data_IF_135317583173
#
_entry.id   IF_135317583173
#
_cell.length_a   1.000
_cell.length_b   1.000
_cell.length_c   1.000
_cell.angle_alpha   90.00
_cell.angle_beta   90.00
_cell.angle_gamma   90.00
#
_symmetry.space_group_name_H-M   'P 1'
#
loop_
_entity.id
_entity.type
_entity.pdbx_description
1 polymer ?
#
# COMPACT_ATOMS: atom_id res chain seq x y z
N UNK A 1 30.75 18.51 5.70
CA UNK A 1 29.64 18.08 6.79
C UNK A 1 30.18 17.54 7.84
N UNK A 2 29.42 17.84 8.93
CA UNK A 2 30.00 17.10 9.98
C UNK A 2 29.21 16.53 10.51
N UNK A 3 29.02 14.82 11.16
CA UNK A 3 27.96 14.35 11.81
C UNK A 3 28.98 14.27 13.26
N UNK A 4 28.25 14.71 14.10
CA UNK A 4 28.27 14.29 15.51
C UNK A 4 27.57 13.47 15.89
N UNK A 5 27.80 12.58 17.06
CA UNK A 5 27.54 11.49 17.40
C UNK A 5 26.99 12.07 19.40
N UNK A 6 26.26 12.53 19.59
CA UNK A 6 26.61 11.88 21.47
C UNK A 6 25.77 10.76 22.10
N UNK A 7 26.34 10.44 23.21
CA UNK A 7 26.14 9.01 23.88
C UNK A 7 25.99 8.60 25.34
N UNK A 8 25.23 8.21 26.04
CA UNK A 8 25.75 7.76 27.26
C UNK A 8 25.18 6.29 27.20
N UNK A 9 25.90 5.29 26.29
CA UNK A 9 25.71 4.47 26.25
C UNK A 9 24.30 3.75 26.07
N UNK A 10 23.43 4.14 26.41
CA UNK A 10 21.72 3.33 26.61
C UNK A 10 21.49 4.57 25.25
N UNK A 11 20.99 6.07 24.86
CA UNK A 11 20.71 7.15 24.10
C UNK A 11 21.93 7.59 23.28
N UNK A 12 21.62 7.25 21.48
CA UNK A 12 22.42 7.91 20.65
C UNK A 12 22.03 8.91 20.08
N UNK A 13 22.08 10.26 20.25
CA UNK A 13 21.71 11.55 19.79
C UNK A 13 22.76 11.44 18.06
N UNK A 14 22.21 12.37 17.04
CA UNK A 14 22.66 12.52 16.11
C UNK A 14 22.48 13.90 15.50
N UNK A 15 23.73 14.36 15.46
CA UNK A 15 23.65 16.35 14.99
C UNK A 15 24.67 15.76 13.65
N UNK A 16 23.55 17.15 13.16
CA UNK A 16 24.39 17.51 12.01
C UNK A 16 24.37 19.35 11.49
N UNK A 17 25.15 19.90 10.23
CA UNK A 17 25.11 20.76 9.97
C UNK A 17 24.20 21.24 8.93
N UNK A 18 22.14 20.85 9.00
CA UNK A 18 21.49 21.03 8.43
C UNK A 18 21.35 22.28 8.08
N UNK A 19 21.39 23.46 8.66
CA UNK A 19 20.67 25.00 8.95
C UNK A 19 21.97 25.98 8.22
N UNK A 20 23.01 26.43 8.97
CA UNK A 20 24.18 26.93 9.03
C UNK A 20 25.12 25.92 8.37
N UNK A 21 25.98 25.95 7.54
CA UNK A 21 27.26 25.33 7.23
C UNK A 21 28.37 25.57 8.37
N UNK A 22 28.52 24.46 8.80
CA UNK A 22 29.57 24.30 10.03
C UNK A 22 29.27 24.64 11.36
N UNK A 23 28.22 24.97 11.90
CA UNK A 23 27.24 25.16 12.60
C UNK A 23 26.33 23.74 13.30
N UNK A 24 26.98 23.07 14.53
CA UNK A 24 25.81 21.59 14.45
C UNK A 24 24.48 22.78 14.96
N UNK A 25 23.23 21.79 14.26
CA UNK A 25 22.23 22.13 14.84
C UNK A 25 21.85 21.89 16.43
N UNK A 26 20.81 22.57 17.15
CA UNK A 26 20.89 22.66 18.39
C UNK A 26 19.94 21.67 18.99
N UNK A 27 19.18 20.96 17.91
CA UNK A 27 18.64 19.51 18.21
C UNK A 27 19.12 18.26 17.51
N UNK A 28 19.26 17.18 17.81
CA UNK A 28 19.37 16.42 17.20
C UNK A 28 18.24 16.01 16.24
N UNK A 29 18.65 15.84 14.88
CA UNK A 29 18.35 15.44 14.12
C UNK A 29 17.34 13.60 14.15
N UNK A 30 18.06 12.79 14.63
CA UNK A 30 17.81 11.43 15.44
C UNK A 30 18.10 10.95 16.53
N UNK A 31 17.25 10.28 17.56
CA UNK A 31 18.07 9.75 18.44
C UNK A 31 17.77 8.37 18.86
N UNK A 32 18.12 7.36 18.96
CA UNK A 32 17.95 5.76 18.86
C UNK A 32 18.24 5.87 20.46
N UNK A 33 17.26 4.53 21.00
CA UNK A 33 17.32 4.18 22.03
C UNK A 33 17.50 2.85 21.97
N UNK A 34 18.60 2.48 22.54
CA UNK A 34 18.68 0.75 22.53
C UNK A 34 17.94 -0.15 22.96
N UNK A 35 17.28 0.43 24.04
CA UNK A 35 16.31 -0.23 24.86
C UNK A 35 15.08 -0.77 24.42
N UNK A 36 14.69 0.04 23.14
CA UNK A 36 13.92 0.15 22.45
C UNK A 36 13.73 -0.47 20.91
N UNK A 37 14.67 -1.04 20.71
CA UNK A 37 15.35 -1.50 19.32
C UNK A 37 14.02 -1.84 18.80
N UNK A 38 13.11 -2.39 18.51
CA UNK A 38 12.19 -2.84 18.12
C UNK A 38 11.66 -1.98 16.51
N UNK A 39 12.31 -0.73 16.35
CA UNK A 39 11.58 0.50 15.68
C UNK A 39 12.79 0.92 15.03
N UNK A 40 12.99 1.21 13.86
CA UNK A 40 13.67 2.20 13.08
C UNK A 40 15.47 1.93 13.20
N UNK A 41 15.90 0.57 12.56
CA UNK A 41 17.09 -0.09 12.57
C UNK A 41 17.77 0.46 11.26
N UNK A 42 16.43 0.64 10.07
CA UNK A 42 16.78 1.13 8.96
C UNK A 42 17.46 2.42 8.73
N UNK A 43 17.20 3.27 10.00
CA UNK A 43 18.30 4.70 9.63
C UNK A 43 19.48 4.22 9.94
N UNK A 44 19.97 2.98 11.05
CA UNK A 44 21.50 3.12 11.31
C UNK A 44 21.72 2.21 10.26
N UNK A 45 21.49 1.73 9.50
CA UNK A 45 22.11 0.79 8.31
C UNK A 45 22.85 2.13 7.48
N UNK A 46 22.23 2.90 6.82
CA UNK A 46 22.47 4.34 6.29
C UNK A 46 23.48 5.20 7.32
N UNK A 47 23.85 5.06 7.80
CA UNK A 47 25.44 5.54 8.60
C UNK A 47 26.61 4.34 8.69
N UNK A 48 26.25 3.36 7.99
CA UNK A 48 27.48 2.23 7.81
C UNK A 48 28.35 2.99 6.96
N UNK A 49 29.96 2.63 7.33
CA UNK A 49 30.80 3.17 6.92
C UNK A 49 30.73 2.55 5.30
N UNK A 50 30.31 1.96 4.96
CA UNK A 50 30.52 1.50 3.44
C UNK A 50 29.47 2.21 2.77
N UNK A 51 28.34 2.79 3.02
CA UNK A 51 27.20 3.60 2.47
C UNK A 51 27.19 5.07 2.60
N UNK A 52 28.22 5.37 3.50
CA UNK A 52 27.92 7.10 4.46
C UNK A 52 28.69 7.48 2.92
N UNK A 53 27.83 8.94 2.77
CA UNK A 53 27.73 9.81 2.02
C UNK A 53 27.46 11.20 2.51
N UNK A 54 28.44 11.82 2.66
CA UNK A 54 28.21 13.31 3.11
C UNK A 54 26.72 14.26 3.13
N UNK A 55 26.63 14.31 1.44
CA UNK A 55 25.48 14.64 1.13
C UNK A 55 24.02 14.32 1.02
N UNK A 56 23.96 13.65 1.19
CA UNK A 56 22.72 12.05 1.51
C UNK A 56 22.52 12.46 2.91
N UNK A 57 23.66 12.05 3.68
CA UNK A 57 22.75 12.27 4.99
C UNK A 57 22.24 13.38 5.20
N UNK A 58 22.83 14.76 4.97
CA UNK A 58 22.67 16.12 5.16
C UNK A 58 21.10 15.68 4.13
N UNK A 59 20.83 16.17 3.26
CA UNK A 59 19.13 15.84 2.69
C UNK A 59 18.56 14.89 3.70
N UNK A 60 18.86 13.54 4.26
CA UNK A 60 18.04 12.27 5.14
C UNK A 60 17.85 13.51 5.80
N UNK A 61 18.88 13.90 6.81
CA UNK A 61 18.61 14.76 8.08
C UNK A 61 17.30 15.81 7.87
N UNK A 62 17.56 16.43 6.41
CA UNK A 62 16.60 17.75 6.34
C UNK A 62 15.55 16.97 6.40
N UNK A 63 15.28 15.71 5.80
CA UNK A 63 13.47 15.28 5.46
C UNK A 63 13.09 14.82 6.43
N UNK A 64 14.44 14.09 7.82
CA UNK A 64 13.50 13.85 8.74
C UNK A 64 13.52 15.17 9.92
N UNK A 65 13.95 15.82 9.54
CA UNK A 65 13.56 17.18 10.08
C UNK A 65 12.55 17.96 10.00
N UNK A 66 12.10 18.05 8.77
CA UNK A 66 10.65 18.21 8.22
C UNK A 66 9.38 17.30 8.44
N UNK A 67 9.36 16.33 8.00
CA UNK A 67 8.76 15.23 9.31
C UNK A 67 8.63 15.30 10.06
N UNK A 68 9.80 15.62 11.51
CA UNK A 68 8.91 16.06 12.57
C UNK A 68 8.47 17.07 12.49
N UNK A 69 8.92 18.08 12.22
CA UNK A 69 8.43 19.51 12.19
C UNK A 69 6.13 19.41 11.85
N UNK A 70 6.48 18.73 10.59
CA UNK A 70 5.08 18.46 10.26
C UNK A 70 3.91 17.28 10.98
N UNK A 71 4.93 16.40 11.35
CA UNK A 71 4.33 15.50 12.48
C UNK A 71 3.86 16.23 13.75
N UNK A 72 4.76 17.43 14.39
CA UNK A 72 4.15 18.14 15.32
C UNK A 72 3.22 19.21 14.89
N UNK A 73 3.06 19.40 13.85
CA UNK A 73 2.29 20.65 13.18
C UNK A 73 0.90 20.13 13.09
N UNK A 74 0.95 18.78 12.82
CA UNK A 74 -0.38 17.89 12.68
C UNK A 74 -1.17 17.74 13.97
N UNK A 75 0.14 17.30 14.97
CA UNK A 75 -0.98 16.98 16.35
C UNK A 75 -1.26 17.89 17.21
N UNK A 76 -0.60 19.30 16.77
CA UNK A 76 -0.79 20.60 17.30
C UNK A 76 -2.37 20.93 16.78
N UNK A 77 -2.48 20.43 15.63
CA UNK A 77 -3.82 21.03 14.98
C UNK A 77 -4.86 20.15 14.77
N UNK A 78 -4.63 18.47 14.55
CA UNK A 78 -5.53 17.68 15.19
C UNK A 78 -5.75 17.24 16.58
N UNK A 79 -4.95 17.08 17.37
CA UNK A 79 -5.37 16.60 19.08
C UNK A 79 -6.01 17.51 19.62
N UNK A 80 -7.45 17.61 19.51
CA UNK A 80 -8.16 18.41 20.12
C UNK A 80 -8.69 18.11 21.23
N UNK A 81 -8.22 17.19 21.62
CA UNK A 81 -9.05 16.62 23.04
C UNK A 81 -9.24 17.94 24.11
N UNK A 82 -8.91 18.70 24.44
CA UNK A 82 -8.84 20.11 25.65
C UNK A 82 -8.31 21.42 24.41
N UNK A 83 -8.34 21.35 22.77
CA UNK A 83 -8.36 22.33 22.64
C UNK A 83 -9.32 23.33 21.08
N UNK A 84 -9.71 24.04 21.10
CA UNK A 84 -10.78 24.23 19.93
C UNK A 84 -9.54 24.25 18.64
N UNK A 85 -10.22 23.89 17.63
CA UNK A 85 -9.40 24.16 16.19
C UNK A 85 -8.64 25.54 15.82
N UNK A 86 -7.67 25.44 15.27
CA UNK A 86 -7.25 27.07 14.84
C UNK A 86 -8.06 27.42 13.48
N UNK A 87 -7.99 28.61 13.82
CA UNK A 87 -8.99 29.47 13.05
C UNK A 87 -8.25 29.13 11.57
N UNK A 88 -6.97 28.75 11.68
CA UNK A 88 -6.42 28.93 9.67
C UNK A 88 -6.86 27.01 9.47
N UNK A 89 -6.97 26.15 10.39
CA UNK A 89 -7.68 24.99 10.39
C UNK A 89 -9.28 25.03 9.52
N UNK A 90 -9.98 25.75 10.34
CA UNK A 90 -11.49 26.03 9.67
C UNK A 90 -11.65 26.44 8.92
N UNK A 91 -10.81 27.92 8.60
CA UNK A 91 -10.73 28.53 6.82
C UNK A 91 -10.36 27.35 5.79
N UNK A 92 -9.51 26.79 6.25
CA UNK A 92 -8.50 25.65 4.87
C UNK A 92 -10.02 24.64 4.91
N UNK A 93 -10.44 24.21 5.95
CA UNK A 93 -11.71 23.21 5.62
C UNK A 93 -13.09 24.31 5.16
N UNK A 94 -13.46 25.53 5.56
CA UNK A 94 -14.22 25.91 4.49
C UNK A 94 -14.18 26.74 3.27
N UNK A 95 -12.81 26.67 3.17
CA UNK A 95 -12.40 27.30 1.26
C UNK A 95 -12.24 25.77 0.67
N UNK A 96 -12.56 24.48 1.16
CA UNK A 96 -12.13 23.55 0.17
C UNK A 96 -13.69 23.49 -0.57
N UNK A 97 -13.10 23.09 -1.75
CA UNK A 97 -14.76 22.78 -2.56
C UNK A 97 -15.96 21.88 -1.71
N UNK A 98 -16.83 23.08 -2.45
CA UNK A 98 -18.15 21.93 -1.94
C UNK A 98 -18.32 22.05 -0.06
N UNK A 99 -17.40 22.95 0.63
CA UNK A 99 -18.38 23.16 1.79
C UNK A 99 -18.83 24.17 2.13
N UNK A 100 -18.62 24.93 1.50
CA UNK A 100 -19.58 26.40 1.91
C UNK A 100 -19.73 27.71 0.63
N UNK A 101 -20.58 28.08 0.25
CA UNK A 101 -20.55 28.48 -1.24
C UNK A 101 -20.78 30.63 -1.26
N UNK A 102 -19.91 30.52 0.09
CA UNK A 102 -19.85 32.26 0.30
C UNK A 102 -18.27 32.71 0.89
N UNK A 103 -18.09 33.94 0.84
CA UNK A 103 -16.40 34.44 1.72
C UNK A 103 -16.51 33.75 3.44
N UNK A 104 -15.20 33.21 3.53
CA UNK A 104 -15.56 32.90 4.82
C UNK A 104 -14.61 33.59 5.42
N UNK A 105 -15.60 34.78 6.30
CA UNK A 105 -15.57 35.91 7.12
C UNK A 105 -15.34 35.40 8.77
N UNK A 106 -14.55 36.03 9.84
CA UNK A 106 -14.38 35.81 11.05
C UNK A 106 -15.44 35.84 11.71
N UNK A 107 -16.67 35.86 11.46
CA UNK A 107 -18.03 35.48 12.25
C UNK A 107 -18.63 34.08 11.66
N UNK A 108 -18.01 33.81 10.22
CA UNK A 108 -18.29 32.16 9.63
C UNK A 108 -17.41 31.02 10.12
N UNK A 109 -16.11 31.84 10.37
CA UNK A 109 -15.18 30.82 11.29
C UNK A 109 -15.63 30.54 12.88
N UNK A 110 -16.25 31.45 13.81
CA UNK A 110 -16.43 31.18 14.78
C UNK A 110 -17.82 30.49 14.90
N UNK A 111 -18.51 30.49 14.14
CA UNK A 111 -20.02 29.42 14.23
C UNK A 111 -19.25 28.11 13.61
N UNK A 112 -18.78 27.68 12.98
CA UNK A 112 -18.26 26.93 12.33
C UNK A 112 -17.40 25.77 13.05
N UNK A 113 -16.31 26.48 13.76
CA UNK A 113 -15.40 25.99 14.71
C UNK A 113 -15.97 25.01 15.74
N UNK A 114 -16.87 25.09 16.50
CA UNK A 114 -17.45 23.73 16.83
C UNK A 114 -18.02 22.14 15.90
N UNK A 115 -18.64 22.92 14.62
CA UNK A 115 -18.64 22.09 13.73
C UNK A 115 -17.67 20.89 13.23
N UNK A 116 -16.31 21.76 13.23
CA UNK A 116 -15.28 21.58 12.65
C UNK A 116 -14.79 20.54 13.83
N UNK A 117 -14.90 20.62 15.16
CA UNK A 117 -14.14 20.10 16.27
C UNK A 117 -14.83 19.02 15.97
N UNK A 118 -16.78 18.50 16.39
CA UNK A 118 -17.18 17.31 16.21
C UNK A 118 -17.07 16.85 14.97
N UNK A 119 -16.60 17.69 13.95
CA UNK A 119 -16.49 16.69 12.91
C UNK A 119 -15.21 15.46 12.68
N UNK A 120 -13.83 16.48 13.22
CA UNK A 120 -12.86 15.68 13.74
C UNK A 120 -12.63 15.13 14.36
N UNK A 121 -13.05 15.28 15.25
CA UNK A 121 -13.13 14.10 16.52
C UNK A 121 -14.08 12.79 15.64
N UNK A 122 -15.30 12.93 15.24
CA UNK A 122 -15.91 11.76 14.69
C UNK A 122 -14.69 10.95 13.69
N UNK A 123 -14.00 11.50 13.22
CA UNK A 123 -13.42 11.16 11.82
C UNK A 123 -12.28 10.23 12.94
N UNK A 124 -11.67 10.93 13.33
CA UNK A 124 -10.48 10.27 14.53
C UNK A 124 -10.92 9.27 15.29
N UNK A 125 -11.95 9.20 15.62
CA UNK A 125 -12.83 8.12 16.74
C UNK A 125 -13.07 7.08 15.90
N UNK A 126 -13.28 6.67 14.35
CA UNK A 126 -13.72 6.01 13.35
C UNK A 126 -12.27 5.26 12.41
N UNK A 127 -11.32 6.45 12.33
CA UNK A 127 -9.71 5.98 12.09
C UNK A 127 -9.12 5.08 13.17
N UNK A 128 -9.34 5.50 14.37
CA UNK A 128 -8.86 4.85 15.56
C UNK A 128 -9.33 3.50 15.57
N UNK A 129 -11.10 3.24 15.92
CA UNK A 129 -11.73 2.39 15.93
C UNK A 129 -11.22 1.05 14.55
N UNK A 130 -10.97 1.86 13.23
CA UNK A 130 -10.50 0.94 12.11
C UNK A 130 -9.22 0.55 12.23
N UNK A 131 -8.22 1.09 13.19
CA UNK A 131 -6.73 0.60 13.65
C UNK A 131 -6.99 -0.40 14.44
N UNK A 132 -7.67 -0.27 15.82
CA UNK A 132 -8.15 -1.04 16.45
C UNK A 132 -8.57 -2.55 16.26
N UNK A 133 -9.89 -2.25 14.88
CA UNK A 133 -10.27 -3.21 15.03
C UNK A 133 -9.12 -4.50 13.81
N UNK A 134 -8.50 -3.44 12.60
CA UNK A 134 -7.34 -4.05 12.24
C UNK A 134 -6.09 -4.92 12.65
N UNK A 135 -6.08 -4.56 14.29
CA UNK A 135 -5.21 -5.32 15.26
C UNK A 135 -5.95 -6.35 15.82
N UNK A 136 -7.56 -6.09 15.99
CA UNK A 136 -8.01 -7.26 16.70
C UNK A 136 -8.57 -8.50 15.68
N UNK A 137 -8.04 -7.87 14.55
CA UNK A 137 -8.52 -9.46 13.43
C UNK A 137 -7.59 -10.09 13.79
N UNK A 138 -6.91 -10.70 14.59
CA UNK A 138 -6.49 -11.84 15.30
C UNK A 138 -7.33 -12.82 15.44
N UNK A 139 -8.64 -12.36 16.15
CA UNK A 139 -9.81 -13.36 16.04
C UNK A 139 -11.17 -12.90 15.58
N UNK A 140 -11.55 -14.05 14.97
CA UNK A 140 -12.83 -13.62 13.74
C UNK A 140 -14.32 -13.07 14.43
N UNK A 141 -14.77 -11.83 14.13
CA UNK A 141 -15.77 -11.32 13.47
C UNK A 141 -17.10 -12.16 14.11
N UNK A 142 -18.32 -11.53 13.46
CA UNK A 142 -19.05 -10.52 13.45
C UNK A 142 -20.52 -10.03 13.39
N UNK A 143 -21.06 -8.91 12.93
CA UNK A 143 -22.10 -7.58 12.50
C UNK A 143 -23.56 -8.75 12.94
N UNK A 144 -24.54 -8.04 12.68
CA UNK A 144 -25.49 -6.85 11.95
C UNK A 144 -26.57 -6.29 12.12
N UNK A 145 -26.54 -5.07 11.84
CA UNK A 145 -27.99 -4.75 11.85
C UNK A 145 -28.37 -4.08 10.49
N UNK A 146 -29.09 -4.35 9.35
CA UNK A 146 -29.72 -4.40 7.95
C UNK A 146 -30.95 -3.38 8.19
N UNK A 147 -31.96 -3.07 7.00
CA UNK A 147 -31.95 -2.54 6.10
C UNK A 147 -32.91 -1.41 5.74
N UNK A 148 -32.51 -0.43 4.67
CA UNK A 148 -33.31 -1.06 3.53
C UNK A 148 -33.67 0.32 2.44
N UNK A 149 -34.22 0.67 1.35
CA UNK A 149 -34.61 -0.10 0.45
C UNK A 149 -33.73 0.59 -1.16
N UNK A 150 -33.65 -0.30 -2.26
CA UNK A 150 -33.81 0.08 -3.87
C UNK A 150 -35.17 -0.03 -4.11
N UNK A 151 -35.35 0.47 -5.62
CA UNK A 151 -35.86 -0.23 -6.47
C UNK A 151 -34.83 0.06 -7.86
N UNK A 152 -34.84 -1.01 -8.45
CA UNK A 152 -34.08 -0.73 -10.41
C UNK A 152 -35.75 -1.13 -10.81
N UNK A 153 -35.47 -1.44 -12.26
CA UNK A 153 -34.51 -1.90 -13.14
C UNK A 153 -34.60 -0.87 -14.45
N UNK A 154 -33.49 -0.76 -15.32
CA UNK A 154 -33.89 -1.50 -16.79
C UNK A 154 -32.61 -1.72 -17.51
N UNK A 155 -32.28 -2.63 -18.46
CA UNK A 155 -31.10 -3.45 -19.14
C UNK A 155 -30.09 -2.81 -19.77
N UNK A 156 -29.47 -3.19 -19.77
CA UNK A 156 -28.40 -3.89 -21.09
C UNK A 156 -27.43 -2.77 -21.92
N UNK A 157 -25.88 -3.44 -22.35
CA UNK A 157 -25.23 -2.63 -22.62
C UNK A 157 -24.57 -2.28 -24.18
N UNK A 158 -23.61 -1.81 -24.29
CA UNK A 158 -21.69 -2.22 -24.36
C UNK A 158 -20.88 -1.28 -24.04
N UNK A 159 -19.54 -1.67 -24.05
CA UNK A 159 -18.50 -0.91 -23.60
C UNK A 159 -18.08 -0.04 -24.01
N UNK A 160 -16.41 0.30 -24.15
CA UNK A 160 -15.56 0.63 -22.74
C UNK A 160 -15.43 2.34 -22.64
N UNK A 161 -15.54 2.36 -21.63
CA UNK A 161 -15.17 3.92 -21.36
C UNK A 161 -14.11 4.43 -20.31
N UNK A 162 -12.60 4.18 -21.46
CA UNK A 162 -11.68 4.98 -19.85
C UNK A 162 -11.53 5.94 -19.56
N UNK A 163 -12.08 6.10 -18.13
CA UNK A 163 -12.04 7.28 -17.24
C UNK A 163 -10.46 7.65 -16.70
N UNK A 164 -9.32 8.03 -17.21
CA UNK A 164 -8.46 9.10 -16.98
C UNK A 164 -9.20 10.43 -15.97
N UNK A 165 -8.60 10.14 -14.54
CA UNK A 165 -8.05 11.06 -13.87
C UNK A 165 -7.47 10.89 -12.49
N UNK A 166 -6.38 10.46 -12.24
CA UNK A 166 -5.88 10.95 -11.04
C UNK A 166 -4.52 11.53 -11.51
N UNK A 167 -3.75 12.51 -11.55
CA UNK A 167 -2.43 12.50 -11.64
C UNK A 167 -1.71 12.50 -10.05
N UNK A 168 -0.44 11.55 -10.14
CA UNK A 168 0.51 11.62 -9.37
C UNK A 168 1.29 10.35 -9.19
N UNK A 169 2.34 10.31 -9.82
CA UNK A 169 3.11 8.69 -10.30
C UNK A 169 2.20 7.71 -11.23
N UNK A 170 2.71 8.00 -12.50
CA UNK A 170 2.26 6.64 -13.46
C UNK A 170 3.03 5.31 -13.36
N UNK A 171 2.34 4.38 -12.83
CA UNK A 171 3.29 3.46 -13.41
C UNK A 171 2.58 3.34 -14.61
N UNK A 172 3.86 3.00 -15.87
CA UNK A 172 3.53 3.23 -16.91
C UNK A 172 3.15 1.74 -16.98
N UNK A 173 2.27 1.31 -17.90
CA UNK A 173 2.12 -0.03 -18.09
C UNK A 173 2.88 -0.22 -19.56
N UNK A 174 3.71 -1.34 -18.92
CA UNK A 174 5.01 -1.53 -20.11
C UNK A 174 4.29 -2.35 -20.91
N UNK A 175 4.44 -2.31 -22.64
CA UNK A 175 4.38 -3.30 -23.50
C UNK A 175 4.56 -4.99 -23.01
N UNK A 176 5.48 -4.75 -22.32
CA UNK A 176 6.19 -6.66 -21.93
C UNK A 176 5.15 -6.61 -20.77
N UNK A 177 4.33 -5.94 -19.66
CA UNK A 177 3.29 -6.40 -18.99
C UNK A 177 2.05 -6.78 -19.51
N UNK A 178 1.66 -6.14 -20.15
CA UNK A 178 0.64 -6.44 -21.53
C UNK A 178 0.63 -7.81 -21.73
N UNK A 179 2.20 -8.13 -22.43
CA UNK A 179 2.54 -8.95 -23.03
C UNK A 179 2.19 -10.30 -22.23
N UNK A 180 2.71 -9.95 -20.25
CA UNK A 180 2.47 -11.20 -19.76
C UNK A 180 1.33 -11.22 -19.31
N UNK A 181 0.20 -10.40 -19.41
CA UNK A 181 -1.34 -10.71 -19.03
C UNK A 181 -1.97 -11.34 -20.51
N UNK A 182 -1.54 -11.06 -21.75
CA UNK A 182 -1.81 -11.79 -22.58
C UNK A 182 -1.48 -13.19 -22.50
N UNK A 183 -0.36 -13.60 -22.17
CA UNK A 183 -0.18 -14.79 -21.91
C UNK A 183 -0.62 -15.54 -21.15
N UNK A 184 -0.72 -14.82 -19.89
CA UNK A 184 -1.70 -15.42 -18.91
C UNK A 184 -3.29 -15.56 -19.29
N UNK A 185 -3.77 -14.56 -20.03
CA UNK A 185 -5.06 -15.02 -20.37
C UNK A 185 -4.70 -16.03 -21.44
N UNK A 186 -3.94 -16.59 -22.34
CA UNK A 186 -3.87 -18.06 -22.78
C UNK A 186 -3.80 -19.14 -22.48
N UNK A 187 -3.30 -19.18 -21.34
CA UNK A 187 -3.00 -19.99 -20.27
C UNK A 187 -4.03 -20.43 -19.36
N UNK A 188 -4.90 -19.35 -19.22
CA UNK A 188 -6.13 -19.20 -18.50
C UNK A 188 -6.98 -19.85 -19.45
N UNK A 189 -7.25 -19.82 -20.54
CA UNK A 189 -7.93 -20.01 -21.35
C UNK A 189 -7.91 -21.06 -21.85
N UNK A 190 -6.67 -21.81 -21.98
CA UNK A 190 -6.45 -23.23 -22.04
C UNK A 190 -6.47 -24.27 -20.69
N UNK A 191 -6.88 -23.39 -19.54
CA UNK A 191 -6.83 -24.40 -18.59
C UNK A 191 -8.53 -24.48 -17.99
N UNK A 192 -9.00 -25.82 -17.43
CA UNK A 192 -10.31 -26.12 -17.15
C UNK A 192 -11.13 -24.65 -16.43
N UNK A 193 -10.31 -23.93 -15.68
CA UNK A 193 -10.58 -23.10 -14.38
C UNK A 193 -11.48 -21.80 -15.59
N UNK A 194 -11.35 -21.67 -17.03
CA UNK A 194 -11.93 -20.46 -18.03
C UNK A 194 -13.52 -20.60 -17.96
N UNK A 195 -13.84 -21.99 -17.64
CA UNK A 195 -15.61 -21.90 -17.47
C UNK A 195 -15.72 -22.37 -16.11
N UNK A 196 -14.97 -22.31 -15.30
CA UNK A 196 -15.33 -22.79 -13.75
C UNK A 196 -15.97 -21.33 -13.03
N UNK A 197 -16.56 -21.52 -12.29
CA UNK A 197 -17.52 -20.48 -11.15
C UNK A 197 -16.71 -20.60 -9.92
N UNK A 198 -16.48 -19.48 -9.20
CA UNK A 198 -15.56 -19.05 -8.04
C UNK A 198 -17.08 -18.64 -6.94
N UNK A 199 -17.50 -18.92 -6.32
CA UNK A 199 -18.38 -18.80 -5.19
C UNK A 199 -17.30 -17.26 -4.41
N UNK A 200 -18.22 -16.08 -4.67
CA UNK A 200 -18.07 -14.29 -4.14
C UNK A 200 -18.91 -14.30 -2.96
N UNK A 201 -17.73 -14.56 -1.78
CA UNK A 201 -18.65 -14.89 -0.36
C UNK A 201 -19.32 -13.47 -0.24
N UNK A 202 -18.74 -12.23 -1.16
CA UNK A 202 -19.48 -10.81 -1.15
C UNK A 202 -20.84 -10.96 -1.51
N UNK A 203 -21.47 -11.80 -2.61
CA UNK A 203 -22.54 -11.46 -3.39
C UNK A 203 -23.41 -12.69 -3.09
N UNK A 204 -22.36 -13.96 -2.55
CA UNK A 204 -23.56 -15.33 -1.94
C UNK A 204 -23.56 -16.22 -3.36
N UNK A 205 -22.86 -15.52 -4.20
CA UNK A 205 -23.20 -16.22 -6.11
C UNK A 205 -22.28 -16.87 -6.22
N UNK A 206 -22.19 -17.61 -6.98
CA UNK A 206 -21.46 -18.12 -8.26
C UNK A 206 -21.13 -17.35 -9.50
N UNK A 207 -20.02 -16.69 -8.96
CA UNK A 207 -19.49 -15.78 -10.09
C UNK A 207 -18.65 -16.39 -11.14
N UNK A 208 -18.09 -16.23 -12.48
CA UNK A 208 -17.25 -16.75 -13.49
C UNK A 208 -16.01 -15.95 -13.21
N UNK A 209 -15.11 -16.52 -13.80
CA UNK A 209 -13.87 -16.59 -13.16
C UNK A 209 -13.45 -15.58 -14.20
N UNK A 210 -13.06 -14.88 -13.75
CA UNK A 210 -12.07 -13.09 -14.70
C UNK A 210 -11.10 -12.92 -14.28
N UNK A 211 -9.85 -13.52 -15.60
CA UNK A 211 -8.72 -12.92 -14.73
C UNK A 211 -8.42 -11.04 -15.07
N UNK A 212 -7.97 -10.49 -14.16
CA UNK A 212 -8.19 -8.86 -14.02
C UNK A 212 -6.69 -9.08 -14.11
N UNK A 213 -5.97 -7.78 -14.36
CA UNK A 213 -4.74 -6.79 -13.54
C UNK A 213 -4.40 -5.85 -13.01
N UNK A 214 -4.25 -5.28 -11.95
CA UNK A 214 -3.27 -4.26 -11.94
C UNK A 214 -1.99 -3.52 -11.26
N UNK A 215 -1.37 -2.67 -12.22
CA UNK A 215 0.13 -2.00 -11.77
C UNK A 215 -0.20 -1.40 -11.01
N UNK A 216 1.04 -1.32 -10.01
CA UNK A 216 1.66 -1.15 -9.05
C UNK A 216 2.74 -0.35 -9.12
N UNK A 217 3.20 0.59 -8.07
CA UNK A 217 4.30 0.99 -8.20
C UNK A 217 5.50 0.23 -7.87
N UNK A 218 4.97 -1.04 -7.41
CA UNK A 218 6.34 -2.35 -6.98
C UNK A 218 6.00 -3.86 -7.78
N UNK A 219 4.91 -3.90 -8.33
CA UNK A 219 4.78 -4.88 -9.04
C UNK A 219 3.67 -4.78 -9.82
N UNK A 220 3.33 -5.96 -10.91
CA UNK A 220 2.23 -6.45 -12.01
C UNK A 220 1.43 -7.45 -11.49
N UNK A 221 0.14 -6.85 -10.97
CA UNK A 221 -0.73 -8.05 -9.91
C UNK A 221 -1.76 -8.75 -11.11
N UNK A 222 -1.55 -10.05 -11.15
CA UNK A 222 -2.81 -10.30 -11.65
C UNK A 222 -3.61 -11.08 -11.12
N UNK A 223 -4.70 -11.08 -11.40
CA UNK A 223 -5.65 -11.81 -9.53
C UNK A 223 -6.87 -12.20 -10.55
N UNK A 224 -8.04 -12.56 -10.13
CA UNK A 224 -9.22 -13.56 -10.52
C UNK A 224 -10.22 -12.63 -10.28
N UNK A 225 -10.84 -11.67 -10.80
CA UNK A 225 -12.51 -11.31 -10.18
C UNK A 225 -11.93 -10.07 -9.20
N UNK A 226 -11.78 -9.94 -7.96
CA UNK A 226 -11.24 -9.31 -6.73
C UNK A 226 -9.58 -8.97 -6.79
N UNK A 227 -9.19 -7.46 -6.51
CA UNK A 227 -7.31 -7.27 -6.10
C UNK A 227 -6.83 -8.10 -5.01
N UNK A 228 -8.04 -8.46 -4.19
CA UNK A 228 -7.60 -9.47 -3.36
C UNK A 228 -7.09 -11.14 -3.64
N UNK A 229 -7.61 -11.08 -4.44
CA UNK A 229 -7.67 -12.98 -5.15
C UNK A 229 -6.43 -13.07 -5.98
N UNK A 230 -5.46 -12.44 -5.91
CA UNK A 230 -3.81 -12.38 -6.85
C UNK A 230 -3.55 -13.80 -7.13
N UNK A 231 -3.24 -13.61 -8.28
CA UNK A 231 -2.63 -15.47 -8.22
C UNK A 231 -0.85 -15.14 -9.03
N UNK A 232 -0.84 -14.15 -9.67
CA UNK A 232 0.66 -13.97 -10.10
C UNK A 232 0.57 -12.43 -9.64
N UNK A 233 2.09 -12.48 -9.15
CA UNK A 233 2.58 -11.24 -9.13
C UNK A 233 4.36 -11.19 -9.98
N UNK A 234 4.57 -9.98 -10.83
CA UNK A 234 4.94 -9.80 -12.00
C UNK A 234 5.95 -8.53 -11.68
N UNK A 235 7.48 -8.59 -11.56
CA UNK A 235 8.15 -7.73 -11.91
C UNK A 235 9.16 -7.61 -12.69
N UNK A 236 9.26 -6.19 -13.18
CA UNK A 236 10.08 -6.16 -14.33
C UNK A 236 11.27 -5.01 -13.53
N UNK A 237 12.93 -5.48 -13.85
CA UNK A 237 13.97 -4.97 -13.03
C UNK A 237 14.72 -5.47 -13.90
N UNK A 238 15.99 -5.61 -12.75
CA UNK A 238 17.71 -5.88 -13.02
C UNK A 238 17.44 -7.75 -12.60
N UNK A 239 16.61 -8.08 -11.94
CA UNK A 239 16.44 -9.65 -12.20
C UNK A 239 14.62 -9.59 -12.32
N UNK A 240 14.01 -9.66 -13.78
CA UNK A 240 12.90 -9.77 -13.66
C UNK A 240 11.83 -11.37 -13.05
N UNK A 241 10.97 -10.96 -12.60
CA UNK A 241 10.48 -12.46 -11.74
C UNK A 241 8.97 -12.34 -11.82
N UNK A 242 8.89 -13.84 -11.76
CA UNK A 242 7.22 -13.68 -11.57
C UNK A 242 6.85 -14.74 -10.41
N UNK A 243 6.02 -13.94 -9.85
CA UNK A 243 5.64 -14.70 -7.87
C UNK A 243 4.10 -15.52 -8.09
N UNK A 244 4.10 -16.14 -7.31
CA UNK A 244 3.02 -17.46 -7.77
C UNK A 244 2.39 -17.31 -6.08
N UNK A 245 1.28 -17.34 -6.01
CA UNK A 245 0.35 -17.29 -4.95
C UNK A 245 0.41 -19.09 -4.75
N UNK A 246 1.30 -19.50 -4.51
CA UNK A 246 1.79 -21.23 -4.10
C UNK A 246 2.83 -20.82 -2.82
N UNK A 247 2.80 -22.24 -2.17
CA UNK A 247 3.82 -22.29 -1.05
C UNK A 247 4.67 -23.50 -1.63
N UNK A 248 5.82 -23.66 -1.46
CA UNK A 248 6.96 -23.58 -2.05
C UNK A 248 7.09 -25.01 -2.40
N UNK A 249 6.76 -25.91 -1.53
CA UNK A 249 6.54 -27.18 -1.65
C UNK A 249 6.03 -27.63 -2.63
N UNK A 250 4.83 -27.11 -2.81
CA UNK A 250 3.67 -27.14 -4.35
C UNK A 250 4.62 -26.59 -5.20
N UNK A 251 5.46 -25.89 -5.44
CA UNK A 251 5.69 -24.78 -6.55
C UNK A 251 7.16 -25.52 -7.27
N UNK A 252 7.99 -25.85 -6.72
CA UNK A 252 9.37 -26.28 -6.64
C UNK A 252 9.54 -27.47 -7.88
N UNK A 253 8.30 -28.42 -7.58
CA UNK A 253 8.46 -29.59 -8.67
C UNK A 253 7.70 -29.17 -9.86
N UNK A 254 7.17 -28.60 -10.18
CA UNK A 254 6.73 -28.01 -11.11
C UNK A 254 7.08 -27.41 -12.13
N UNK A 255 9.04 -26.70 -11.58
CA UNK A 255 9.48 -25.64 -12.18
C UNK A 255 10.37 -26.50 -13.22
N UNK A 256 10.17 -25.93 -14.22
CA UNK A 256 11.24 -26.85 -15.24
C UNK A 256 12.71 -26.25 -15.39
N UNK A 257 13.41 -27.06 -15.27
CA UNK A 257 14.76 -26.84 -15.36
C UNK A 257 15.50 -25.93 -15.48
N UNK A 258 14.78 -25.13 -16.90
CA UNK A 258 15.60 -24.11 -17.30
C UNK A 258 15.46 -22.57 -16.26
N UNK A 259 14.22 -22.96 -15.17
CA UNK A 259 14.28 -21.83 -14.27
C UNK A 259 14.36 -21.49 -13.13
N UNK A 260 15.14 -20.80 -12.64
CA UNK A 260 15.63 -20.38 -11.17
C UNK A 260 14.99 -19.95 -10.30
N UNK A 261 14.31 -20.78 -8.97
CA UNK A 261 13.41 -20.37 -8.16
C UNK A 261 14.39 -19.35 -7.28
N UNK A 262 13.85 -18.06 -6.81
CA UNK A 262 14.33 -16.83 -6.40
C UNK A 262 13.58 -17.33 -4.70
N UNK A 263 14.53 -16.75 -3.85
CA UNK A 263 14.21 -16.84 -2.14
C UNK A 263 12.72 -16.29 -2.19
N UNK A 264 12.38 -16.08 -0.87
CA UNK A 264 11.23 -15.48 -0.43
C UNK A 264 10.93 -13.58 -0.36
N UNK A 265 10.19 -13.40 -0.80
CA UNK A 265 9.82 -11.50 -0.08
C UNK A 265 8.26 -11.34 -0.13
N UNK A 266 8.58 -10.07 0.65
CA UNK A 266 7.04 -9.52 1.13
C UNK A 266 5.94 -9.42 0.17
N UNK A 267 6.91 -9.70 -1.26
CA UNK A 267 5.44 -9.76 -2.08
C UNK A 267 4.44 -11.51 -2.55
N UNK A 268 5.97 -12.05 -2.52
CA UNK A 268 5.52 -13.44 -2.81
C UNK A 268 6.29 -14.70 -1.90
N UNK A 269 5.97 -15.62 -1.77
CA UNK A 269 6.63 -16.47 -1.58
C UNK A 269 7.03 -17.35 -1.73
N UNK A 270 6.48 -17.59 -2.89
CA UNK A 270 7.62 -18.36 -4.60
C UNK A 270 7.49 -17.78 -5.80
N UNK A 271 8.64 -17.89 -5.61
CA UNK A 271 8.71 -16.69 -6.77
C UNK A 271 9.97 -17.69 -7.85
N UNK A 272 9.92 -17.00 -9.14
CA UNK A 272 10.76 -17.85 -10.53
C UNK A 272 11.11 -16.51 -11.43
N UNK A 273 12.54 -16.49 -11.45
CA UNK A 273 13.54 -15.79 -12.74
C UNK A 273 12.70 -16.13 -14.00
N UNK A 274 12.19 -14.62 -14.37
CA UNK A 274 12.19 -14.41 -15.90
C UNK A 274 12.64 -13.89 -16.55
N UNK A 275 13.08 -14.14 -17.99
CA UNK A 275 14.21 -13.41 -18.73
C UNK A 275 12.89 -12.78 -19.68
N UNK A 276 11.91 -13.29 -20.81
CA UNK A 276 10.77 -12.62 -21.27
C UNK A 276 9.61 -12.61 -21.33
N UNK A 277 8.87 -11.93 -21.43
CA UNK A 277 6.97 -12.24 -21.44
C UNK A 277 6.76 -13.63 -21.34
N UNK A 278 7.59 -14.57 -22.62
CA UNK A 278 6.96 -15.63 -23.70
C UNK A 278 7.57 -16.65 -22.22
N UNK A 279 8.43 -16.47 -21.32
CA UNK A 279 8.92 -17.62 -20.40
C UNK A 279 7.65 -18.13 -19.44
N UNK A 280 6.52 -17.19 -19.21
CA UNK A 280 5.33 -17.14 -18.68
C UNK A 280 4.47 -18.69 -19.46
N UNK A 281 4.16 -18.91 -20.57
CA UNK A 281 3.71 -20.04 -21.28
C UNK A 281 4.50 -21.24 -21.37
N UNK A 282 6.03 -20.83 -20.65
CA UNK A 282 6.59 -22.37 -20.06
C UNK A 282 6.25 -22.86 -19.40
N UNK A 283 5.92 -21.51 -18.09
CA UNK A 283 5.59 -22.22 -16.55
C UNK A 283 3.89 -22.62 -16.85
N UNK A 284 3.53 -22.62 -17.93
CA UNK A 284 1.52 -23.36 -17.94
C UNK A 284 1.53 -23.60 -16.47
N UNK A 285 2.03 -24.73 -16.32
CA UNK A 285 1.50 -25.92 -14.99
C UNK A 285 1.77 -25.45 -13.21
N UNK A 286 2.59 -24.15 -13.70
CA UNK A 286 2.93 -23.38 -12.23
C UNK A 286 1.66 -22.41 -12.04
N UNK A 287 1.32 -21.62 -13.77
CA UNK A 287 -0.25 -20.62 -13.89
C UNK A 287 -1.36 -21.79 -12.76
N UNK A 288 -1.36 -23.59 -13.56
CA UNK A 288 -2.50 -23.50 -13.71
C UNK A 288 -2.59 -24.29 -12.08
N UNK A 289 -1.81 -24.57 -11.26
CA UNK A 289 -1.57 -24.83 -10.19
C UNK A 289 -1.81 -23.58 -9.16
N UNK A 290 -1.40 -22.31 -9.39
CA UNK A 290 -1.83 -21.17 -8.82
C UNK A 290 -3.43 -20.66 -8.88
N UNK A 291 -3.75 -20.90 -10.18
CA UNK A 291 -5.32 -20.58 -10.26
C UNK A 291 -6.05 -21.88 -9.66
N UNK A 292 -5.42 -23.18 -9.62
CA UNK A 292 -6.51 -24.34 -8.61
C UNK A 292 -6.31 -24.26 -7.37
N UNK A 293 -5.06 -23.25 -6.81
CA UNK A 293 -5.16 -22.61 -5.34
C UNK A 293 -5.63 -21.87 -4.96
N UNK A 294 -5.95 -20.99 -5.93
CA UNK A 294 -6.73 -19.87 -5.23
C UNK A 294 -8.41 -20.21 -5.91
N UNK A 295 -9.19 -20.69 -6.48
CA UNK A 295 -9.75 -21.62 -6.42
C UNK A 295 -10.33 -22.63 -4.90
N UNK A 296 -9.68 -23.20 -4.99
CA UNK A 296 -9.65 -23.90 -3.76
C UNK A 296 -9.36 -23.51 -2.32
N UNK A 297 -8.77 -22.59 -2.17
CA UNK A 297 -8.51 -22.07 -0.93
C UNK A 297 -10.08 -21.41 -1.05
N UNK A 298 -10.68 -20.78 -1.73
CA UNK A 298 -12.15 -20.45 -1.95
C UNK A 298 -13.13 -20.91 -1.96
N UNK A 299 -13.08 -22.30 -2.53
CA UNK A 299 -13.77 -23.02 -2.17
C UNK A 299 -14.33 -23.54 -1.25
N UNK A 300 -13.04 -23.66 0.05
CA UNK A 300 -12.49 -24.36 1.11
C UNK A 300 -13.40 -22.79 2.05
N UNK A 301 -13.52 -21.83 2.05
CA UNK A 301 -14.24 -20.89 2.86
C UNK A 301 -15.63 -20.82 2.48
N UNK A 302 -16.31 -21.62 2.31
CA UNK A 302 -17.99 -22.07 2.13
C UNK A 302 -18.75 -22.05 3.06
#
# INVERSE_FOLDING_TARGET
MSLAVITNGVEYRFYTDTGEPNLMDAQPFYTLRLDALERNLDVLARFHKSVFSPTAIRDYATDLNYTWKIVQHLRAELDLRNREPSDALVRWILASERMYDGRVTGGVVERFRPIVKNALHMVLRDVVRRSVAALDDGVVAPAPLEPAPTPAPTASPPAPVADAEDSKLKAQTTEQELAVFAAARQVFARSPYASAQIFDTSTRKDAPIELLYKDTTGYFGIYLNKPGWWVLRVVFSKTSWVGFNLPADVGEPLVPRDFTVLGPTPHAQFRVEIKAPEDLLKLEALCIAAFRACVEERAATR
#
